data_IF_578315622789
#
_entry.id   IF_578315622789
#
_cell.length_a   1.000
_cell.length_b   1.000
_cell.length_c   1.000
_cell.angle_alpha   90.00
_cell.angle_beta   90.00
_cell.angle_gamma   90.00
#
_symmetry.space_group_name_H-M   'P 1'
#
loop_
_entity.id
_entity.type
_entity.pdbx_description
1 polymer ?
#
# COMPACT_ATOMS: atom_id res chain seq x y z
N UNK A 1 -8.07 -2.26 -28.28
CA UNK A 1 -7.71 -1.93 -26.41
C UNK A 1 -9.07 -0.81 -26.20
N UNK A 2 -10.17 -1.26 -25.00
CA UNK A 2 -10.74 -0.21 -24.48
C UNK A 2 -9.78 0.91 -23.69
N UNK A 3 -10.18 2.08 -23.49
CA UNK A 3 -10.15 3.19 -22.55
C UNK A 3 -9.75 2.71 -21.05
N UNK A 4 -10.22 2.32 -20.50
CA UNK A 4 -9.61 1.50 -19.22
C UNK A 4 -9.03 0.74 -19.07
N UNK A 5 -8.37 -0.16 -20.04
CA UNK A 5 -7.61 -1.11 -20.19
C UNK A 5 -6.22 -0.01 -20.65
N UNK A 6 -6.21 0.71 -20.92
CA UNK A 6 -5.25 1.50 -21.08
C UNK A 6 -4.70 2.45 -19.95
N UNK A 7 -6.01 2.71 -19.51
CA UNK A 7 -5.66 3.53 -17.59
C UNK A 7 -5.15 2.20 -16.73
N UNK A 8 -5.37 1.38 -16.56
CA UNK A 8 -4.77 -0.11 -16.05
C UNK A 8 -3.46 -0.34 -16.40
N UNK A 9 -3.28 -0.26 -17.67
CA UNK A 9 -1.35 -0.81 -17.75
C UNK A 9 -1.40 0.93 -17.46
N UNK A 10 -1.35 2.11 -17.57
CA UNK A 10 -0.61 3.55 -16.63
C UNK A 10 -0.44 2.87 -15.01
N UNK A 11 -1.75 2.44 -14.67
CA UNK A 11 -1.76 2.56 -13.06
C UNK A 11 -0.19 1.22 -12.92
N UNK A 12 -0.25 0.54 -13.21
CA UNK A 12 0.77 -0.31 -13.18
C UNK A 12 1.80 -0.07 -13.87
N UNK A 13 2.17 0.49 -14.28
CA UNK A 13 3.66 1.06 -14.65
C UNK A 13 3.90 2.37 -13.96
N UNK A 14 3.15 3.27 -13.58
CA UNK A 14 3.03 4.09 -12.69
C UNK A 14 3.31 3.42 -10.66
N UNK A 15 2.74 2.62 -10.81
CA UNK A 15 2.59 1.87 -9.54
C UNK A 15 4.00 0.76 -9.51
N UNK A 16 4.40 0.35 -10.40
CA UNK A 16 6.06 0.04 -10.83
C UNK A 16 7.05 1.30 -10.30
N UNK A 17 6.68 2.21 -11.31
CA UNK A 17 7.59 3.78 -10.85
C UNK A 17 8.39 3.84 -9.76
N UNK A 18 6.68 4.16 -8.78
CA UNK A 18 6.37 4.82 -7.75
C UNK A 18 7.22 3.70 -6.66
N UNK A 19 6.54 2.70 -6.95
CA UNK A 19 7.04 1.33 -6.19
C UNK A 19 8.56 2.04 -5.90
N UNK A 20 9.46 1.66 -7.35
CA UNK A 20 11.18 1.87 -7.43
C UNK A 20 11.50 2.74 -6.86
N UNK A 21 10.93 3.99 -6.87
CA UNK A 21 11.78 4.97 -6.51
C UNK A 21 11.56 5.77 -5.00
N UNK A 22 10.83 4.48 -4.17
CA UNK A 22 10.23 4.88 -2.74
C UNK A 22 12.09 4.89 -1.86
N UNK A 23 11.65 5.98 -1.38
CA UNK A 23 12.92 6.40 -0.46
C UNK A 23 13.51 5.62 0.47
N UNK A 24 12.12 5.32 0.91
CA UNK A 24 12.37 4.95 2.36
C UNK A 24 12.61 3.71 2.62
N UNK A 25 13.12 2.96 1.99
CA UNK A 25 13.30 1.50 1.98
C UNK A 25 14.68 0.61 1.25
N UNK A 26 15.55 0.48 1.92
CA UNK A 26 16.80 -0.12 1.10
C UNK A 26 16.16 -1.29 0.69
N UNK A 27 16.04 -0.86 -0.50
CA UNK A 27 15.41 -1.71 -1.58
C UNK A 27 16.78 -2.85 -1.80
N UNK A 28 17.02 -4.19 -1.86
CA UNK A 28 17.49 -4.95 -2.30
C UNK A 28 17.78 -5.14 -4.28
N UNK A 29 18.85 -5.73 -4.77
CA UNK A 29 18.72 -5.71 -5.92
C UNK A 29 18.11 -6.54 -6.93
N UNK A 30 17.03 -7.84 -5.96
CA UNK A 30 16.93 -8.46 -6.39
C UNK A 30 15.26 -7.94 -6.56
N UNK A 31 14.87 -6.88 -5.36
CA UNK A 31 13.32 -6.54 -5.61
C UNK A 31 13.02 -5.36 -6.56
N UNK A 32 14.33 -4.77 -7.74
CA UNK A 32 13.88 -3.63 -8.28
C UNK A 32 13.88 -4.59 -9.94
N UNK A 33 14.57 -5.99 -9.74
CA UNK A 33 14.36 -6.95 -10.96
C UNK A 33 12.43 -8.06 -11.31
N UNK A 34 12.26 -8.23 -9.49
CA UNK A 34 11.21 -8.38 -9.33
C UNK A 34 10.01 -7.53 -9.88
N UNK A 35 9.94 -6.58 -8.96
CA UNK A 35 8.79 -5.43 -9.80
C UNK A 35 8.83 -4.92 -10.63
N UNK A 36 9.74 -4.96 -11.70
CA UNK A 36 10.39 -4.70 -12.95
C UNK A 36 9.57 -6.07 -14.16
N UNK A 37 9.72 -6.75 -13.55
CA UNK A 37 9.57 -7.87 -14.15
C UNK A 37 7.83 -8.48 -13.93
N UNK A 38 7.35 -7.70 -12.80
CA UNK A 38 5.77 -8.10 -12.88
C UNK A 38 4.92 -7.11 -13.54
N UNK A 39 5.16 -5.56 -13.46
CA UNK A 39 5.18 -5.00 -13.64
C UNK A 39 4.59 -5.34 -15.84
N UNK A 40 5.61 -5.85 -16.05
CA UNK A 40 5.89 -6.22 -18.07
C UNK A 40 4.59 -7.59 -17.69
N UNK A 41 4.68 -8.58 -17.24
CA UNK A 41 4.07 -9.68 -16.89
C UNK A 41 2.45 -8.84 -17.00
N UNK A 42 1.95 -8.21 -16.22
CA UNK A 42 0.82 -7.51 -16.08
C UNK A 42 0.91 -6.75 -17.51
N UNK A 43 1.25 -5.54 -17.73
CA UNK A 43 1.23 -5.01 -19.62
C UNK A 43 1.08 -5.99 -20.70
N UNK A 44 2.04 -7.26 -20.23
CA UNK A 44 1.81 -8.25 -21.59
C UNK A 44 0.64 -8.96 -21.57
N UNK A 45 0.07 -9.07 -20.71
CA UNK A 45 -1.50 -10.07 -20.43
C UNK A 45 -2.45 -9.20 -21.34
N UNK A 46 -2.40 -7.91 -20.57
CA UNK A 46 -3.57 -6.67 -21.08
C UNK A 46 -2.95 -6.55 -23.44
N UNK A 47 -1.62 -6.48 -23.38
CA UNK A 47 -1.44 -6.93 -25.07
C UNK A 47 -2.03 -8.00 -25.65
N UNK A 48 -1.42 -9.38 -25.18
CA UNK A 48 -2.18 -10.37 -25.79
C UNK A 48 -3.79 -10.42 -25.67
N UNK A 49 -3.97 -10.06 -24.45
CA UNK A 49 -6.15 -9.85 -24.57
C UNK A 49 -6.65 -9.22 -25.50
N UNK A 50 -5.58 -8.79 -25.69
CA UNK A 50 -6.59 -7.71 -26.86
C UNK A 50 -5.89 -7.88 -28.58
N UNK A 51 -5.30 -8.72 -28.61
CA UNK A 51 -4.77 -9.10 -29.89
C UNK A 51 -3.68 -7.69 -29.80
N UNK A 52 -3.25 -6.78 -29.25
CA UNK A 52 -2.48 -5.67 -30.02
C UNK A 52 -0.70 -6.79 -30.05
N UNK A 53 -0.42 -7.55 -29.50
CA UNK A 53 0.81 -8.43 -29.83
C UNK A 53 0.50 -9.94 -30.09
N UNK A 54 0.41 -10.56 -31.19
CA UNK A 54 0.35 -11.56 -31.71
C UNK A 54 2.19 -13.21 -31.27
N UNK A 55 1.91 -13.18 -30.41
CA UNK A 55 2.81 -14.35 -30.02
C UNK A 55 2.44 -16.12 -30.52
N UNK A 56 3.40 -16.64 -30.98
CA UNK A 56 2.87 -18.22 -31.28
C UNK A 56 2.33 -18.70 -30.34
N UNK A 57 3.12 -18.85 -29.10
CA UNK A 57 2.27 -19.30 -27.63
C UNK A 57 1.67 -18.46 -26.73
N UNK A 58 0.70 -17.29 -27.21
CA UNK A 58 0.03 -16.52 -26.33
C UNK A 58 -0.40 -16.79 -25.25
N UNK A 59 -1.14 -17.99 -25.05
CA UNK A 59 -1.73 -18.89 -24.04
C UNK A 59 -0.87 -18.86 -22.75
N UNK A 60 0.73 -20.10 -23.53
CA UNK A 60 1.52 -20.07 -22.48
C UNK A 60 2.42 -19.23 -21.95
N UNK A 61 2.26 -18.18 -22.82
CA UNK A 61 3.10 -16.69 -21.94
C UNK A 61 1.63 -16.05 -21.20
N UNK A 62 1.08 -15.45 -21.61
CA UNK A 62 -0.01 -14.98 -20.52
C UNK A 62 0.32 -15.72 -18.86
N UNK A 63 -0.27 -17.31 -19.46
CA UNK A 63 -0.04 -18.36 -18.11
C UNK A 63 1.11 -17.95 -17.02
N UNK A 64 1.93 -17.86 -17.82
CA UNK A 64 3.59 -17.91 -17.20
C UNK A 64 3.61 -16.04 -16.49
N UNK A 65 3.05 -15.70 -16.84
CA UNK A 65 2.95 -13.81 -16.71
C UNK A 65 2.31 -13.68 -15.54
N UNK A 66 1.23 -14.51 -15.47
CA UNK A 66 0.03 -14.90 -14.53
C UNK A 66 0.76 -15.28 -13.31
N UNK A 67 1.19 -17.08 -13.34
CA UNK A 67 2.19 -17.03 -12.36
C UNK A 67 3.22 -16.79 -11.65
N UNK A 68 3.81 -15.91 -12.75
CA UNK A 68 5.05 -14.94 -12.01
C UNK A 68 3.92 -14.05 -11.30
N UNK A 69 3.30 -13.52 -11.82
CA UNK A 69 2.45 -12.08 -10.93
C UNK A 69 1.84 -12.69 -9.60
N UNK A 70 1.29 -13.89 -9.57
CA UNK A 70 0.68 -14.40 -8.00
C UNK A 70 1.91 -14.40 -7.07
N UNK A 71 3.27 -15.28 -7.99
CA UNK A 71 4.08 -15.82 -6.62
C UNK A 71 4.84 -14.68 -6.23
N UNK A 72 4.78 -13.50 -7.04
CA UNK A 72 5.68 -12.13 -6.91
C UNK A 72 4.83 -11.57 -5.69
N UNK A 73 3.65 -11.48 -5.83
CA UNK A 73 2.10 -10.57 -5.09
C UNK A 73 2.33 -11.74 -3.78
N UNK A 74 2.79 -13.00 -3.42
CA UNK A 74 2.77 -14.06 -2.70
C UNK A 74 4.47 -13.58 -1.86
N UNK A 75 5.07 -13.80 -2.62
CA UNK A 75 6.24 -13.02 -2.00
C UNK A 75 6.40 -11.86 -1.31
N UNK A 76 6.01 -10.65 -1.96
CA UNK A 76 5.50 -9.45 -1.70
C UNK A 76 4.09 -9.22 -0.09
N UNK A 77 3.77 -10.24 -0.23
CA UNK A 77 2.57 -9.88 0.76
C UNK A 77 3.26 -10.84 2.03
N UNK A 78 3.96 -11.97 1.87
CA UNK A 78 4.62 -12.54 3.63
C UNK A 78 5.35 -11.83 3.71
N UNK A 79 6.50 -10.54 2.98
CA UNK A 79 7.41 -9.78 4.04
C UNK A 79 7.01 -8.44 4.30
N UNK A 80 6.05 -7.90 3.18
CA UNK A 80 5.56 -6.58 2.94
C UNK A 80 4.02 -6.36 3.60
N UNK A 81 2.77 -7.21 3.54
CA UNK A 81 1.98 -7.36 4.08
C UNK A 81 0.87 -7.96 4.86
N UNK A 82 1.86 -8.13 5.95
CA UNK A 82 1.44 -9.08 6.91
C UNK A 82 0.53 -8.22 7.89
N UNK A 83 -0.39 -8.36 8.64
CA UNK A 83 -1.48 -7.60 9.09
C UNK A 83 -0.89 -7.35 10.78
N UNK A 84 -0.24 -8.73 11.20
CA UNK A 84 0.39 -8.48 12.08
C UNK A 84 1.52 -7.38 12.26
N UNK A 85 2.17 -6.96 11.25
CA UNK A 85 2.96 -5.91 11.01
C UNK A 85 2.69 -4.57 10.82
N UNK A 86 1.13 -4.81 10.09
CA UNK A 86 0.71 -3.84 9.52
C UNK A 86 0.09 -2.55 11.11
N UNK A 87 -0.27 -3.57 11.89
CA UNK A 87 -1.09 -3.34 13.32
C UNK A 87 -0.04 -2.84 14.17
N UNK A 88 0.80 -3.48 14.67
CA UNK A 88 2.50 -2.93 15.09
C UNK A 88 3.30 -1.69 14.48
N UNK A 89 2.86 -1.64 12.91
CA UNK A 89 3.91 -0.50 12.54
C UNK A 89 2.49 1.01 13.00
N UNK A 90 0.99 0.50 12.77
CA UNK A 90 0.32 1.41 13.49
C UNK A 90 0.88 2.26 14.99
N UNK A 91 -0.06 0.91 15.33
CA UNK A 91 0.59 1.30 17.03
C UNK A 91 2.06 1.97 17.15
N UNK A 92 2.95 1.82 16.56
CA UNK A 92 4.10 2.24 17.23
C UNK A 92 4.48 3.91 16.52
N UNK A 93 4.22 3.78 15.21
CA UNK A 93 3.38 5.69 14.75
C UNK A 93 2.41 6.29 15.60
N UNK A 94 1.19 5.73 16.03
CA UNK A 94 1.01 6.52 17.11
C UNK A 94 1.14 6.75 18.22
N UNK A 95 2.13 5.86 18.57
CA UNK A 95 2.71 5.88 20.22
C UNK A 95 3.74 7.17 19.94
N UNK A 96 4.68 7.07 18.86
CA UNK A 96 5.78 7.89 18.53
C UNK A 96 5.27 9.24 18.35
N UNK A 97 3.97 9.62 17.49
CA UNK A 97 3.01 10.78 17.44
C UNK A 97 2.68 11.57 18.87
N UNK A 98 1.96 10.62 19.68
CA UNK A 98 1.97 10.89 20.99
C UNK A 98 2.85 11.55 21.70
N UNK A 99 3.66 10.43 21.65
CA UNK A 99 5.24 10.85 22.36
C UNK A 99 5.58 12.74 22.05
N UNK A 100 5.70 12.53 21.00
CA UNK A 100 6.33 14.31 20.26
C UNK A 100 5.21 15.12 21.16
N UNK A 101 3.71 14.84 20.96
CA UNK A 101 2.99 15.71 20.63
C UNK A 101 3.15 16.38 22.87
N UNK A 102 3.47 15.11 23.59
CA UNK A 102 3.55 15.06 24.85
C UNK A 102 5.13 16.21 25.08
N UNK A 103 6.25 15.70 24.63
CA UNK A 103 6.76 16.63 24.52
C UNK A 103 7.24 18.40 23.95
N UNK A 104 6.37 18.19 22.70
CA UNK A 104 5.87 19.72 22.39
C UNK A 104 4.91 20.38 23.69
N UNK A 105 4.32 19.34 24.01
CA UNK A 105 2.97 19.99 25.47
C UNK A 105 3.93 20.65 25.99
N UNK A 106 5.32 20.11 27.37
CA UNK A 106 5.97 20.03 28.13
C UNK A 106 6.68 21.11 28.15
N UNK A 107 7.23 21.58 26.53
CA UNK A 107 8.04 22.67 26.17
C UNK A 107 7.15 23.75 26.27
N UNK A 108 5.64 23.53 25.71
CA UNK A 108 5.34 24.76 25.92
C UNK A 108 4.76 25.18 27.43
N UNK A 109 4.69 24.06 28.27
CA UNK A 109 4.39 24.39 29.81
C UNK A 109 5.23 24.85 29.81
N UNK A 110 6.57 24.48 30.31
CA UNK A 110 7.83 25.50 30.62
C UNK A 110 7.70 26.88 29.99
N UNK A 111 7.54 27.02 29.10
CA UNK A 111 7.92 28.44 28.43
C UNK A 111 6.53 29.77 29.22
N UNK A 112 5.24 28.61 29.09
CA UNK A 112 4.34 29.41 29.90
C UNK A 112 5.02 29.61 31.19
N UNK A 113 5.30 29.10 31.62
CA UNK A 113 5.45 29.36 33.61
C UNK A 113 6.76 30.41 33.67
N UNK A 114 7.92 30.57 32.67
CA UNK A 114 8.52 31.03 32.52
C UNK A 114 8.41 32.81 32.21
N UNK A 115 7.09 32.49 31.17
CA UNK A 115 6.52 34.21 30.83
C UNK A 115 5.52 34.49 32.17
N UNK A 116 5.27 33.81 33.30
CA UNK A 116 4.46 34.43 34.53
C UNK A 116 3.27 33.95 34.42
N UNK A 117 3.27 32.94 33.63
CA UNK A 117 1.61 31.85 33.89
C UNK A 117 1.75 30.89 35.37
N UNK A 118 0.50 30.93 35.76
CA UNK A 118 0.33 30.16 37.44
C UNK A 118 0.33 28.57 36.49
N UNK A 119 0.94 27.93 37.78
CA UNK A 119 1.32 26.49 36.99
C UNK A 119 0.10 26.03 36.92
N UNK A 120 -0.77 26.22 37.99
CA UNK A 120 -2.65 25.12 38.07
C UNK A 120 -2.93 25.75 36.79
N UNK A 121 -2.79 26.93 35.99
CA UNK A 121 -3.85 27.56 35.03
C UNK A 121 -3.32 26.64 33.71
N UNK A 122 -2.07 26.09 33.85
CA UNK A 122 -0.98 25.81 32.59
C UNK A 122 -1.35 24.21 32.67
N UNK A 123 -1.51 23.51 33.96
CA UNK A 123 -1.85 21.94 33.95
C UNK A 123 -3.76 22.01 34.02
N UNK A 124 -4.52 22.98 33.97
CA UNK A 124 -5.45 22.52 33.56
C UNK A 124 -5.80 23.02 32.31
N UNK A 125 -5.51 23.81 31.78
CA UNK A 125 -5.66 23.88 30.40
C UNK A 125 -4.86 23.00 29.05
N UNK A 126 -3.74 21.96 29.48
CA UNK A 126 -3.17 21.00 29.13
C UNK A 126 -3.87 19.65 29.40
N UNK A 127 -4.55 19.71 31.05
CA UNK A 127 -4.88 18.01 31.33
C UNK A 127 -5.91 17.35 30.26
N UNK A 128 -6.88 18.48 29.19
CA UNK A 128 -7.63 17.58 28.24
C UNK A 128 -6.60 16.96 27.06
N UNK A 129 -5.38 17.32 26.87
CA UNK A 129 -4.63 17.44 25.65
C UNK A 129 -3.68 15.84 26.16
N UNK A 130 -3.40 15.36 27.24
CA UNK A 130 -2.62 14.52 27.69
C UNK A 130 -3.71 13.46 28.01
N UNK A 131 -4.61 13.45 27.31
CA UNK A 131 -5.57 11.96 26.99
C UNK A 131 -4.42 11.03 26.92
N UNK A 132 -4.86 9.61 27.42
CA UNK A 132 -3.81 8.68 27.19
C UNK A 132 -4.44 7.63 25.50
N UNK A 133 -3.06 7.23 25.28
CA UNK A 133 -3.55 6.40 24.00
C UNK A 133 -4.52 5.59 23.88
N UNK A 134 -5.32 6.08 23.16
CA UNK A 134 -6.67 5.32 22.70
C UNK A 134 -6.69 3.87 21.46
N UNK A 135 -6.14 2.60 22.62
CA UNK A 135 -5.75 1.11 22.41
C UNK A 135 -7.40 0.99 20.88
N UNK A 136 -7.99 1.20 21.60
CA UNK A 136 -9.44 0.86 21.13
C UNK A 136 -10.01 1.38 19.95
N UNK A 137 -9.82 2.92 19.77
CA UNK A 137 -9.95 3.76 18.34
C UNK A 137 -8.60 3.80 17.25
N UNK A 138 -7.33 3.09 17.89
CA UNK A 138 -6.57 3.07 17.19
C UNK A 138 -6.83 1.83 16.23
N UNK A 139 -7.27 0.44 17.18
CA UNK A 139 -7.76 -1.16 16.75
C UNK A 139 -8.65 -1.15 15.77
N UNK A 140 -9.94 -0.08 15.51
CA UNK A 140 -10.98 0.27 14.69
C UNK A 140 -10.24 1.17 13.48
N UNK A 141 -9.44 1.86 13.59
CA UNK A 141 -9.32 2.67 12.32
C UNK A 141 -8.26 1.08 11.68
N UNK A 142 -7.33 0.68 12.40
CA UNK A 142 -6.27 -0.26 11.89
C UNK A 142 -7.65 -1.74 10.90
N UNK A 143 -8.39 -1.77 11.57
CA UNK A 143 -9.16 -2.68 10.97
C UNK A 143 -10.09 -2.16 9.78
N UNK A 144 -10.20 -0.95 9.50
CA UNK A 144 -11.30 -0.20 8.51
C UNK A 144 -9.83 -0.39 7.61
N UNK A 145 -9.09 0.48 7.87
CA UNK A 145 -7.39 0.99 6.67
C UNK A 145 -7.73 -1.12 6.13
N UNK A 146 -7.47 -2.26 6.99
CA UNK A 146 -7.88 -2.97 6.27
C UNK A 146 -8.68 -3.81 5.79
N UNK A 147 -9.50 -3.67 6.17
CA UNK A 147 -11.17 -3.85 4.99
C UNK A 147 -10.36 -2.91 3.70
N UNK A 148 -10.35 -1.64 3.75
CA UNK A 148 -10.24 -0.99 2.68
C UNK A 148 -9.03 -0.95 1.61
N UNK A 149 -8.08 -1.64 2.60
CA UNK A 149 -6.79 -2.48 1.35
C UNK A 149 -7.42 -3.68 0.45
N UNK A 150 -8.50 -4.45 1.13
CA UNK A 150 -8.53 -5.68 0.88
C UNK A 150 -9.70 -5.66 -0.10
N UNK A 151 -10.73 -4.44 -0.34
CA UNK A 151 -11.34 -4.08 -1.17
C UNK A 151 -10.73 -3.17 -2.23
N UNK A 152 -10.14 -2.83 -2.26
CA UNK A 152 -9.18 -2.02 -2.80
C UNK A 152 -8.47 -3.21 -4.20
N UNK A 153 -7.56 -3.88 -3.11
CA UNK A 153 -6.98 -5.14 -3.90
C UNK A 153 -7.99 -6.00 -5.05
N UNK A 154 -9.07 -6.27 -4.40
CA UNK A 154 -9.95 -6.68 -5.03
C UNK A 154 -10.48 -6.44 -6.47
N UNK A 155 -10.68 -4.77 -5.85
CA UNK A 155 -10.62 -4.09 -7.75
C UNK A 155 -9.85 -3.77 -8.42
N UNK A 156 -8.70 -4.11 -8.32
CA UNK A 156 -7.43 -4.09 -9.00
C UNK A 156 -7.11 -5.52 -9.65
N UNK A 157 -7.53 -6.97 -9.02
CA UNK A 157 -7.44 -8.26 -9.05
C UNK A 157 -8.67 -8.71 -10.04
N UNK A 158 -9.67 -7.97 -9.73
CA UNK A 158 -10.39 -8.63 -10.74
C UNK A 158 -10.82 -8.56 -12.54
N UNK A 159 -10.52 -7.07 -13.07
CA UNK A 159 -10.09 -6.57 -14.32
C UNK A 159 -9.21 -7.67 -14.81
N UNK A 160 -7.90 -7.85 -13.45
CA UNK A 160 -6.63 -8.33 -14.51
C UNK A 160 -7.08 -9.70 -14.57
N UNK A 161 -8.41 -10.10 -13.83
CA UNK A 161 -8.53 -11.61 -13.91
C UNK A 161 -9.52 -12.01 -15.76
N UNK A 162 -10.27 -11.37 -15.87
CA UNK A 162 -10.89 -11.12 -16.24
C UNK A 162 -10.31 -10.96 -17.90
N UNK A 163 -9.02 -9.76 -18.24
CA UNK A 163 -7.97 -9.89 -19.16
C UNK A 163 -7.51 -11.06 -19.21
N UNK A 164 -6.69 -11.82 -18.43
CA UNK A 164 -6.02 -13.06 -18.52
C UNK A 164 -7.00 -14.31 -18.97
N UNK A 165 -8.40 -14.09 -18.98
CA UNK A 165 -9.76 -15.15 -18.87
C UNK A 165 -9.71 -15.30 -20.48
N UNK A 166 -9.56 -13.46 -20.65
CA UNK A 166 -9.47 -13.10 -22.55
C UNK A 166 -8.59 -13.72 -22.93
N UNK A 167 -7.45 -13.85 -22.35
CA UNK A 167 -5.99 -13.89 -23.54
C UNK A 167 -6.07 -15.49 -23.46
N UNK A 168 -6.85 -16.24 -22.70
CA UNK A 168 -6.86 -17.67 -23.09
C UNK A 168 -7.73 -18.52 -23.51
N UNK A 169 -8.94 -17.30 -24.05
CA UNK A 169 -10.10 -17.56 -25.62
C UNK A 169 -11.43 -17.90 -24.91
N UNK A 170 -11.25 -17.40 -23.48
CA UNK A 170 -12.15 -18.07 -23.08
C UNK A 170 -13.43 -17.26 -22.78
N UNK A 171 -13.69 -15.90 -23.19
CA UNK A 171 -14.74 -15.15 -23.98
C UNK A 171 -15.52 -15.43 -25.28
N UNK A 172 -14.75 -15.97 -26.15
CA UNK A 172 -14.27 -16.06 -27.48
C UNK A 172 -14.23 -14.33 -27.85
N UNK A 173 -13.38 -14.58 -29.02
CA UNK A 173 -13.86 -13.16 -29.96
C UNK A 173 -14.74 -12.68 -30.11
#
# INVERSE_FOLDING_TARGET
MPIWAYCYCGLIVAGTIFNLFDKGKIKTVYQFSGETLSGVCGVSIFLIAYNIVHFKNSELLSTLCICYGFFWAYHAHRHYLNYNKFKSDIHKSAIEVHENMLKQIAEMKEAAIAEGAQPKEVEEQFAEIEQDYDFDETEKESYYLYIGVLVLLSALVIPYLYVYLISLGVFGN
#
